data_IF_457460126007
#
_entry.id   IF_457460126007
#
_cell.length_a   1.000
_cell.length_b   1.000
_cell.length_c   1.000
_cell.angle_alpha   90.00
_cell.angle_beta   90.00
_cell.angle_gamma   90.00
#
_symmetry.space_group_name_H-M   'P 1'
#
loop_
_entity.id
_entity.type
_entity.pdbx_description
1 polymer ?
#
# COMPACT_ATOMS: atom_id res chain seq x y z
N UNK A 1 15.24 4.59 -3.87
CA UNK A 1 13.53 4.56 -3.97
C UNK A 1 13.61 3.22 -3.29
N UNK A 2 12.68 2.96 -2.14
CA UNK A 2 12.08 1.73 -1.72
C UNK A 2 10.61 1.21 -1.92
N UNK A 3 10.71 0.31 -2.60
CA UNK A 3 8.85 -0.06 -2.85
C UNK A 3 8.67 -0.89 -1.71
N UNK A 4 7.03 -0.88 -1.20
CA UNK A 4 6.26 -1.09 -0.19
C UNK A 4 5.22 -2.06 -0.68
N UNK A 5 4.85 -3.01 -0.53
CA UNK A 5 3.31 -3.17 -0.63
C UNK A 5 2.69 -3.50 0.61
N UNK A 6 1.68 -3.25 0.20
CA UNK A 6 0.76 -3.20 1.87
C UNK A 6 -0.41 -3.84 1.22
N UNK A 7 -0.12 -5.58 1.77
CA UNK A 7 -1.13 -6.59 1.08
C UNK A 7 -1.61 -7.60 2.31
N UNK A 8 -2.63 -7.53 2.23
CA UNK A 8 -3.44 -8.73 3.05
C UNK A 8 -4.91 -9.58 1.86
N UNK A 9 -4.81 -10.68 1.89
CA UNK A 9 -6.36 -11.52 1.07
C UNK A 9 -7.62 -10.72 2.13
N UNK A 10 -7.83 -10.81 2.92
CA UNK A 10 -8.59 -10.74 3.31
C UNK A 10 -9.47 -9.10 3.29
N UNK A 11 -10.15 -8.68 2.83
CA UNK A 11 -11.28 -7.57 3.07
C UNK A 11 -11.62 -6.54 4.22
N UNK A 12 -11.43 -5.97 4.22
CA UNK A 12 -11.82 -4.50 5.56
C UNK A 12 -10.93 -4.57 6.63
N UNK A 13 -9.50 -5.24 6.15
CA UNK A 13 -8.56 -5.08 7.68
C UNK A 13 -7.97 -3.59 7.25
N UNK A 14 -8.04 -2.64 6.34
CA UNK A 14 -7.46 -1.08 6.26
C UNK A 14 -6.15 -1.21 5.71
N UNK A 15 -6.43 -2.23 4.29
CA UNK A 15 -5.06 -2.20 3.33
C UNK A 15 -4.91 -0.84 3.01
N UNK A 16 -5.83 -0.11 2.59
CA UNK A 16 -5.96 1.15 1.83
C UNK A 16 -5.70 1.92 2.83
N UNK A 17 -6.33 1.94 4.13
CA UNK A 17 -6.14 3.27 5.18
C UNK A 17 -4.75 2.84 5.32
N UNK A 18 -3.71 2.04 6.02
CA UNK A 18 -2.45 1.83 6.00
C UNK A 18 -1.25 2.35 4.79
N UNK A 19 -1.98 1.90 3.43
CA UNK A 19 -1.58 2.61 2.75
C UNK A 19 -1.76 4.07 2.30
N UNK A 20 -2.50 4.35 2.69
CA UNK A 20 -3.18 6.02 2.90
C UNK A 20 -2.21 6.91 3.87
N UNK A 21 -1.98 6.27 5.07
CA UNK A 21 -1.84 7.41 6.16
C UNK A 21 -0.22 6.49 6.48
N UNK A 22 0.26 5.99 5.90
CA UNK A 22 1.75 5.85 6.25
C UNK A 22 2.27 6.51 5.01
N UNK A 23 1.95 6.61 3.54
CA UNK A 23 2.65 7.44 2.36
C UNK A 23 2.37 8.93 2.88
N UNK A 24 1.56 9.20 3.03
CA UNK A 24 0.71 10.49 3.53
C UNK A 24 1.74 11.29 4.65
N UNK A 25 1.99 10.41 6.01
CA UNK A 25 2.93 10.46 6.96
C UNK A 25 4.55 10.54 6.29
N UNK A 26 5.02 9.66 5.69
CA UNK A 26 6.17 9.95 5.14
C UNK A 26 6.48 11.48 4.39
N UNK A 27 5.88 11.72 3.65
CA UNK A 27 5.84 12.95 2.55
C UNK A 27 5.58 13.77 3.85
N UNK A 28 4.97 14.06 4.68
CA UNK A 28 4.99 15.26 5.98
C UNK A 28 5.98 14.84 6.14
N UNK A 29 7.07 13.98 6.31
CA UNK A 29 8.55 13.87 7.00
C UNK A 29 9.85 14.09 5.64
N UNK A 30 9.25 14.91 4.90
CA UNK A 30 10.28 14.93 3.62
C UNK A 30 10.13 13.83 2.77
N UNK A 31 10.23 12.80 2.81
CA UNK A 31 10.05 11.82 1.58
C UNK A 31 9.43 12.25 0.71
N UNK A 32 10.34 11.87 -0.36
CA UNK A 32 8.89 12.10 -1.93
C UNK A 32 8.86 10.43 -2.39
N UNK A 33 7.22 10.88 -1.91
CA UNK A 33 6.57 9.58 -1.94
C UNK A 33 5.62 9.07 -2.97
N UNK A 34 5.23 8.03 -3.38
CA UNK A 34 4.84 7.83 -4.41
C UNK A 34 3.40 6.98 -3.80
N UNK A 35 2.57 7.29 -3.60
CA UNK A 35 1.50 5.84 -3.84
C UNK A 35 0.89 5.76 -4.96
N UNK A 36 0.37 4.02 -4.98
CA UNK A 36 -0.03 3.17 -5.99
C UNK A 36 -0.99 2.85 -5.71
N UNK A 37 -2.19 2.55 -6.55
CA UNK A 37 -3.46 2.26 -6.71
C UNK A 37 -3.36 0.87 -7.28
N UNK A 38 -3.34 -0.16 -6.65
CA UNK A 38 -3.48 -1.70 -7.41
C UNK A 38 -4.49 -2.14 -6.90
N UNK A 39 -5.67 -1.70 -6.43
CA UNK A 39 -6.82 -2.23 -6.30
C UNK A 39 -7.92 -1.90 -7.54
N UNK A 40 -8.62 -2.36 -8.22
CA UNK A 40 -9.60 -1.97 -9.42
C UNK A 40 -10.43 -1.64 -9.04
N UNK A 41 -11.18 -1.26 -7.31
CA UNK A 41 -11.93 -1.00 -6.57
C UNK A 41 -11.72 0.34 -6.49
N UNK A 42 -10.63 1.61 -6.43
CA UNK A 42 -10.02 2.78 -6.70
C UNK A 42 -10.49 3.33 -5.21
N UNK A 43 -10.01 2.61 -4.12
CA UNK A 43 -10.77 2.81 -3.23
C UNK A 43 -9.20 4.13 -2.14
N UNK A 44 -7.89 3.74 -2.82
CA UNK A 44 -7.12 4.70 -2.49
C UNK A 44 -7.31 6.03 -3.19
N UNK A 45 -7.54 5.75 -4.89
CA UNK A 45 -7.76 6.79 -5.64
C UNK A 45 -8.66 8.03 -5.12
N UNK A 46 -10.02 7.35 -4.96
CA UNK A 46 -11.56 8.39 -4.29
C UNK A 46 -10.90 8.40 -3.14
N UNK A 47 -10.33 8.12 -2.10
CA UNK A 47 -9.86 9.05 -1.24
C UNK A 47 -8.92 10.76 -1.31
N UNK A 48 -8.40 10.27 -2.31
CA UNK A 48 -7.29 11.37 -2.37
C UNK A 48 -7.82 12.48 -3.28
N UNK A 49 -8.86 12.06 -4.56
CA UNK A 49 -9.38 13.00 -5.76
C UNK A 49 -10.13 12.32 -6.35
N UNK A 50 -11.16 13.05 -7.18
CA UNK A 50 -12.21 13.15 -7.81
C UNK A 50 -12.27 12.27 -8.97
N UNK A 51 -13.11 11.30 -9.75
CA UNK A 51 -12.97 10.67 -11.23
C UNK A 51 -12.43 11.59 -11.95
N UNK A 52 -13.07 12.92 -12.27
CA UNK A 52 -13.55 13.57 -13.08
C UNK A 52 -11.57 14.58 -13.01
N UNK A 53 -10.54 14.14 -12.27
CA UNK A 53 -9.17 14.93 -12.31
C UNK A 53 -8.13 14.10 -13.04
N UNK A 54 -8.19 13.05 -13.56
CA UNK A 54 -7.23 12.01 -13.94
C UNK A 54 -8.15 11.53 -15.27
N UNK A 55 -7.29 11.17 -16.03
CA UNK A 55 -7.64 10.32 -17.49
C UNK A 55 -6.49 9.21 -17.69
N UNK A 56 -5.16 9.09 -17.17
CA UNK A 56 -4.64 8.19 -17.26
C UNK A 56 -4.42 7.21 -15.51
N UNK A 57 -4.19 6.03 -15.77
CA UNK A 57 -4.46 5.35 -14.33
C UNK A 57 -3.58 4.21 -14.68
N UNK A 58 -3.45 3.56 -13.74
CA UNK A 58 -2.41 2.15 -13.64
C UNK A 58 -2.77 1.28 -14.69
N UNK A 59 -4.32 1.21 -14.73
CA UNK A 59 -4.09 0.20 -15.73
C UNK A 59 -3.82 0.50 -17.38
N UNK A 60 -4.02 1.96 -17.75
CA UNK A 60 -3.40 2.33 -19.15
C UNK A 60 -1.47 1.87 -19.05
N UNK A 61 -0.91 1.82 -17.68
CA UNK A 61 0.52 1.35 -17.86
C UNK A 61 0.79 -0.02 -17.99
N UNK A 62 -0.44 -0.67 -17.03
CA UNK A 62 -0.04 -2.74 -16.92
C UNK A 62 -0.63 -3.09 -17.91
N UNK A 63 -1.57 -2.35 -18.76
CA UNK A 63 -2.44 -3.35 -19.78
C UNK A 63 -2.32 -3.24 -21.29
N UNK A 64 -2.10 -4.27 -21.79
CA UNK A 64 -1.62 -3.59 -23.63
C UNK A 64 -3.02 -3.18 -24.18
N UNK A 65 -3.25 -2.16 -24.54
CA UNK A 65 -4.59 -1.63 -25.62
C UNK A 65 -5.38 -2.43 -26.68
N UNK A 66 -6.44 -2.43 -26.30
CA UNK A 66 -7.06 -3.85 -27.60
C UNK A 66 -6.59 -2.85 -28.85
N UNK A 67 -6.39 -3.01 -30.01
CA UNK A 67 -5.95 -3.03 -31.18
C UNK A 67 -6.86 -2.88 -31.77
N UNK A 68 -7.71 -2.56 -32.44
CA UNK A 68 -8.94 -2.69 -33.40
C UNK A 68 -8.24 -2.41 -34.79
N UNK A 69 -7.32 -1.71 -35.28
CA UNK A 69 -6.50 -1.57 -36.48
C UNK A 69 -5.46 -2.27 -36.68
N UNK A 70 -5.36 -3.65 -35.64
CA UNK A 70 -3.60 -4.32 -36.06
C UNK A 70 -2.72 -3.52 -35.97
N UNK A 71 -2.49 -2.53 -35.60
CA UNK A 71 -1.11 -1.44 -35.02
C UNK A 71 -1.13 -1.96 -33.45
N UNK A 72 -0.10 -2.55 -33.15
CA UNK A 72 0.46 -2.60 -32.02
C UNK A 72 0.43 -1.13 -31.00
N UNK A 73 -0.57 -1.08 -30.30
CA UNK A 73 -0.51 0.58 -29.58
C UNK A 73 0.44 -0.02 -28.02
N UNK A 74 1.33 0.97 -27.75
CA UNK A 74 2.10 0.29 -26.23
C UNK A 74 1.21 1.52 -25.37
N UNK A 75 1.29 0.15 -24.26
CA UNK A 75 1.48 0.76 -22.93
C UNK A 75 1.41 2.16 -22.48
N UNK A 76 1.21 3.25 -21.43
CA UNK A 76 1.64 4.42 -21.34
C UNK A 76 2.94 4.09 -20.08
N UNK A 77 3.84 5.16 -20.41
CA UNK A 77 4.84 5.17 -19.45
C UNK A 77 4.20 5.71 -17.61
N UNK A 78 4.80 4.92 -17.09
CA UNK A 78 3.95 5.70 -15.55
C UNK A 78 4.39 7.10 -15.03
N UNK A 79 5.03 7.76 -15.90
CA UNK A 79 5.03 9.30 -15.53
C UNK A 79 3.91 10.08 -16.13
N UNK A 80 2.72 9.06 -16.80
CA UNK A 80 1.60 9.73 -17.85
C UNK A 80 0.91 9.02 -17.14
N UNK A 81 0.45 8.66 -15.87
CA UNK A 81 -0.72 8.36 -15.05
C UNK A 81 -0.09 9.29 -14.00
N UNK A 82 1.14 9.61 -13.28
CA UNK A 82 1.42 9.92 -12.00
C UNK A 82 0.39 11.75 -12.17
N UNK A 83 0.12 11.65 -10.74
CA UNK A 83 -0.94 12.97 -10.07
C UNK A 83 -0.14 13.19 -9.32
N UNK A 84 -0.30 14.57 -8.54
CA UNK A 84 -0.22 15.20 -7.51
C UNK A 84 -1.51 14.99 -6.77
N UNK A 85 -0.87 14.97 -5.36
CA UNK A 85 -2.09 14.92 -4.69
C UNK A 85 -2.21 15.86 -3.52
N UNK A 86 -3.30 15.80 -2.85
CA UNK A 86 -3.62 17.26 -2.19
C UNK A 86 -2.78 17.31 -0.58
N UNK A 87 -1.70 16.58 -0.66
CA UNK A 87 -0.60 16.14 0.77
C UNK A 87 0.87 16.71 -0.34
N UNK A 88 1.45 17.88 0.53
CA UNK A 88 3.04 17.86 -0.15
C UNK A 88 3.68 17.01 -0.38
N UNK A 89 4.66 16.35 -1.07
CA UNK A 89 5.55 15.32 -1.03
C UNK A 89 5.40 14.06 -1.78
N UNK A 90 3.99 14.25 -1.17
CA UNK A 90 3.19 12.66 -1.81
C UNK A 90 2.12 13.11 -3.60
N UNK A 91 2.75 11.94 -4.52
CA UNK A 91 1.87 11.79 -5.52
C UNK A 91 1.31 10.51 -5.74
N UNK A 92 0.42 10.30 -6.54
CA UNK A 92 -0.60 9.42 -6.70
C UNK A 92 -0.51 8.60 -8.06
N UNK A 93 -0.46 7.30 -8.21
CA UNK A 93 -1.15 6.65 -9.36
C UNK A 93 -2.14 6.32 -9.31
N UNK A 94 -3.41 6.58 -9.79
CA UNK A 94 -4.97 6.46 -9.63
C UNK A 94 -5.14 4.92 -10.46
N UNK A 95 -6.11 4.38 -9.50
CA UNK A 95 -6.70 3.14 -10.32
C UNK A 95 -7.85 3.69 -10.85
N UNK A 96 -8.62 2.27 -12.03
CA UNK A 96 -10.26 2.42 -12.25
C UNK A 96 -9.93 0.61 -12.72
N UNK A 97 -11.70 0.36 -12.30
CA UNK A 97 -11.85 -0.94 -12.34
C UNK A 97 -11.64 -1.88 -13.85
N UNK A 98 -11.22 -0.87 -15.00
CA UNK A 98 -10.50 -1.50 -16.30
C UNK A 98 -8.92 -2.17 -15.52
N UNK A 99 -8.87 -2.05 -14.52
CA UNK A 99 -7.53 -2.97 -14.21
C UNK A 99 -7.67 -3.98 -13.99
N UNK A 100 -9.06 -4.18 -13.64
CA UNK A 100 -9.37 -5.82 -13.23
C UNK A 100 -9.22 -6.94 -14.18
N UNK A 101 -9.16 -6.31 -16.03
CA UNK A 101 -8.56 -7.06 -16.90
C UNK A 101 -7.41 -7.50 -16.79
N UNK A 102 -6.14 -7.07 -15.95
CA UNK A 102 -4.89 -7.94 -15.88
C UNK A 102 -4.95 -8.88 -15.25
N UNK A 103 -5.71 -9.56 -14.57
CA UNK A 103 -5.94 -10.54 -14.20
C UNK A 103 -6.19 -12.16 -15.42
N UNK A 104 -6.48 -11.02 -16.92
CA UNK A 104 -6.58 -12.28 -17.72
C UNK A 104 -5.31 -12.28 -19.08
N UNK A 105 -4.43 -10.72 -18.61
CA UNK A 105 -3.09 -10.96 -19.56
C UNK A 105 -1.98 -11.68 -18.92
N UNK A 106 -1.70 -12.03 -20.16
CA UNK A 106 -0.14 -13.06 -20.25
C UNK A 106 0.78 -12.52 -18.96
N UNK A 107 1.47 -14.13 -18.46
CA UNK A 107 2.07 -13.83 -17.02
C UNK A 107 3.14 -13.08 -17.45
N UNK A 108 3.31 -12.97 -18.23
CA UNK A 108 5.38 -11.65 -18.44
C UNK A 108 4.94 -10.46 -18.07
N UNK A 109 3.60 -10.35 -18.55
CA UNK A 109 3.54 -8.79 -17.82
C UNK A 109 3.32 -8.28 -16.08
N UNK A 110 3.52 -9.53 -15.78
CA UNK A 110 3.24 -9.78 -13.72
C UNK A 110 4.84 -8.29 -13.79
N UNK A 111 5.98 -8.56 -14.43
CA UNK A 111 6.97 -7.59 -14.50
C UNK A 111 6.93 -5.93 -14.62
N UNK A 112 6.05 -5.67 -14.98
CA UNK A 112 5.95 -4.44 -15.52
C UNK A 112 5.63 -3.46 -15.07
N UNK A 113 5.19 -3.37 -13.95
CA UNK A 113 5.25 -2.59 -12.85
C UNK A 113 6.31 -2.50 -12.12
N UNK A 114 7.06 -2.79 -11.43
CA UNK A 114 8.35 -3.33 -11.67
C UNK A 114 9.55 -2.74 -12.67
N UNK A 115 9.36 -2.50 -13.93
CA UNK A 115 10.11 -2.26 -14.90
C UNK A 115 9.43 -0.10 -14.97
N UNK A 116 8.57 -0.74 -14.95
CA UNK A 116 7.95 1.13 -14.98
C UNK A 116 8.84 1.87 -14.11
N UNK A 117 8.76 1.38 -12.32
CA UNK A 117 9.19 1.74 -11.30
C UNK A 117 10.57 2.22 -11.56
N UNK A 118 11.39 0.97 -12.06
CA UNK A 118 12.81 1.08 -12.28
C UNK A 118 13.34 2.44 -13.19
N UNK A 119 12.25 2.65 -13.77
CA UNK A 119 12.79 3.94 -15.46
C UNK A 119 12.25 4.70 -15.15
N UNK A 120 10.75 5.06 -14.14
CA UNK A 120 10.59 6.48 -13.92
C UNK A 120 9.93 6.78 -12.33
N UNK A 121 10.80 5.48 -11.56
CA UNK A 121 10.64 5.93 -10.08
C UNK A 121 11.32 6.65 -9.49
N UNK A 122 12.78 7.05 -10.11
CA UNK A 122 14.08 7.80 -9.98
C UNK A 122 13.69 9.13 -8.77
N UNK A 123 12.46 9.45 -9.21
CA UNK A 123 12.53 10.85 -8.22
C UNK A 123 11.95 10.53 -7.11
N UNK A 124 11.58 9.29 -6.30
CA UNK A 124 10.60 9.25 -5.06
C UNK A 124 11.68 8.42 -4.12
N UNK A 125 11.31 9.01 -2.82
CA UNK A 125 12.42 7.93 -1.90
C UNK A 125 11.71 6.66 -1.53
N UNK A 126 10.27 6.90 -1.33
CA UNK A 126 9.18 6.02 -0.80
C UNK A 126 8.34 5.53 -1.90
N UNK A 127 7.76 4.32 -2.24
CA UNK A 127 6.56 3.66 -3.17
C UNK A 127 5.89 2.98 -2.28
N UNK A 128 4.58 3.49 -1.62
CA UNK A 128 3.74 2.24 -1.27
C UNK A 128 2.57 2.26 -2.23
N UNK A 129 2.37 0.46 -2.74
CA UNK A 129 1.53 0.19 -3.20
C UNK A 129 0.73 -0.64 -2.62
N UNK A 130 -0.80 -0.22 -2.86
CA UNK A 130 -2.25 -0.28 -2.39
C UNK A 130 -2.72 -1.78 -3.17
N UNK A 131 -2.75 -2.73 -2.55
CA UNK A 131 -2.87 -4.10 -2.95
C UNK A 131 -4.68 -4.62 -2.74
N UNK A 132 -4.99 -5.15 -3.91
CA UNK A 132 -6.22 -5.97 -4.17
C UNK A 132 -6.45 -6.99 -3.20
N UNK A 133 -7.19 -7.35 -2.71
CA UNK A 133 -7.50 -8.88 -1.19
C UNK A 133 -7.68 -9.84 -2.08
N UNK A 134 -7.09 -9.94 -3.39
CA UNK A 134 -7.43 -11.32 -3.98
C UNK A 134 -5.90 -11.71 -4.73
N UNK A 135 -5.95 -13.16 -4.33
CA UNK A 135 -4.69 -13.54 -4.84
C UNK A 135 -4.81 -13.84 -6.31
N UNK A 136 -4.01 -12.74 -7.32
CA UNK A 136 -3.84 -12.78 -8.63
C UNK A 136 -2.96 -12.11 -9.28
N UNK A 137 -2.59 -11.86 -10.50
CA UNK A 137 -1.94 -11.68 -11.07
C UNK A 137 -1.26 -9.86 -10.65
N UNK A 138 -2.19 -9.14 -10.23
CA UNK A 138 -1.98 -7.23 -9.79
C UNK A 138 -1.22 -7.80 -8.38
N UNK A 139 -2.08 -8.94 -7.57
CA UNK A 139 -1.02 -8.93 -5.74
C UNK A 139 0.30 -9.56 -6.40
N UNK A 140 0.11 -10.53 -7.16
CA UNK A 140 1.84 -10.70 -7.92
C UNK A 140 2.78 -9.38 -8.66
N UNK A 141 2.45 -9.02 -9.09
CA UNK A 141 3.11 -7.43 -10.08
C UNK A 141 3.40 -6.71 -8.73
N UNK A 142 2.36 -6.49 -7.83
CA UNK A 142 3.05 -5.33 -6.93
C UNK A 142 3.74 -6.21 -5.88
N UNK A 143 4.01 -7.92 -5.56
CA UNK A 143 4.98 -7.63 -4.96
C UNK A 143 6.27 -7.96 -5.15
N UNK A 144 6.11 -8.37 -6.55
CA UNK A 144 7.59 -8.36 -7.75
C UNK A 144 7.96 -7.09 -7.85
N UNK A 145 7.49 -5.77 -7.52
CA UNK A 145 7.91 -4.96 -7.70
C UNK A 145 8.27 -4.03 -6.41
N UNK A 146 8.51 -5.09 -5.53
CA UNK A 146 8.04 -4.45 -4.20
C UNK A 146 9.83 -4.66 -3.61
N UNK A 147 9.85 -4.19 -2.59
CA UNK A 147 11.49 -4.24 -1.66
C UNK A 147 10.85 -4.97 -0.32
N UNK A 148 9.74 -4.56 -0.04
CA UNK A 148 9.35 -5.19 1.90
C UNK A 148 7.41 -5.00 1.42
N UNK A 149 6.81 -5.71 2.28
CA UNK A 149 5.59 -5.77 2.51
C UNK A 149 5.28 -5.75 3.73
N UNK A 150 4.33 -4.56 4.17
CA UNK A 150 3.23 -4.53 5.10
C UNK A 150 1.70 -4.86 5.49
N UNK A 151 1.24 -6.04 6.28
CA UNK A 151 0.88 -6.64 6.07
C UNK A 151 -0.47 -6.19 7.46
N UNK A 152 -1.85 -4.93 6.86
CA UNK A 152 -2.48 -5.17 8.35
C UNK A 152 -3.46 -6.43 8.19
N UNK A 153 -3.77 -6.49 10.01
CA UNK A 153 -4.38 -7.39 9.97
C UNK A 153 -5.58 -6.66 11.51
N UNK A 154 -6.50 -6.92 11.09
CA UNK A 154 -8.00 -6.90 11.95
C UNK A 154 -7.59 -7.98 13.41
N UNK A 155 -7.82 -7.33 14.10
CA UNK A 155 -7.88 -8.04 15.99
C UNK A 155 -8.21 -9.24 16.35
N UNK A 156 -9.48 -9.55 14.76
CA UNK A 156 -10.25 -10.75 15.08
C UNK A 156 -9.39 -12.64 14.81
N UNK A 157 -9.70 -13.26 15.30
CA UNK A 157 -9.29 -14.46 14.90
C UNK A 157 -10.06 -15.02 13.36
N UNK A 158 -10.76 -14.34 12.39
CA UNK A 158 -10.58 -14.61 10.96
C UNK A 158 -10.05 -13.51 10.13
N UNK A 159 -8.81 -12.80 11.06
CA UNK A 159 -7.99 -12.49 10.20
C UNK A 159 -6.42 -12.86 10.18
N UNK A 160 -6.31 -14.28 11.34
CA UNK A 160 -4.99 -15.29 11.00
C UNK A 160 -5.29 -15.87 9.93
N UNK A 161 -6.53 -16.54 9.54
CA UNK A 161 -6.65 -17.77 8.34
C UNK A 161 -5.84 -17.01 6.80
N UNK A 162 -6.66 -16.02 6.89
CA UNK A 162 -5.41 -15.16 5.36
C UNK A 162 -4.15 -14.74 5.56
N UNK A 163 -3.19 -14.68 6.88
CA UNK A 163 -2.07 -14.24 6.91
C UNK A 163 -1.21 -15.81 6.67
N UNK A 164 -1.46 -16.75 6.71
CA UNK A 164 -0.71 -18.29 6.29
C UNK A 164 -0.72 -18.41 5.03
N UNK A 165 -2.11 -17.34 4.31
CA UNK A 165 -2.19 -18.39 3.12
C UNK A 165 -0.58 -17.04 1.91
N UNK A 166 -1.13 -15.49 2.76
CA UNK A 166 -0.49 -14.63 2.57
C UNK A 166 0.80 -14.48 2.41
N UNK A 167 1.46 -15.42 3.78
CA UNK A 167 2.88 -15.88 4.29
C UNK A 167 3.66 -16.80 2.99
N UNK A 168 2.57 -17.70 2.44
CA UNK A 168 2.78 -18.73 1.75
C UNK A 168 2.99 -18.16 0.14
N UNK A 169 2.28 -17.05 0.06
CA UNK A 169 2.17 -16.41 -1.43
C UNK A 169 3.63 -15.32 -1.64
N UNK A 170 4.04 -14.41 -0.23
CA UNK A 170 5.33 -14.31 -0.52
C UNK A 170 5.92 -15.01 -0.55
N UNK A 171 6.36 -16.26 0.17
CA UNK A 171 7.45 -17.08 -0.07
C UNK A 171 7.43 -17.58 -1.07
N UNK A 172 6.23 -18.06 -1.94
CA UNK A 172 6.47 -18.33 -3.50
C UNK A 172 6.74 -17.08 -4.37
N UNK A 173 6.64 -16.04 -4.33
CA UNK A 173 6.86 -14.72 -4.71
C UNK A 173 9.05 -14.53 -4.66
N UNK A 174 8.82 -14.89 -3.34
CA UNK A 174 10.51 -14.82 -3.08
C UNK A 174 11.43 -15.74 -3.46
N UNK A 175 10.89 -16.95 -3.69
CA UNK A 175 12.02 -17.89 -4.52
C UNK A 175 11.54 -17.92 -6.09
N UNK A 176 10.53 -17.42 -6.79
CA UNK A 176 10.49 -17.76 -7.70
C UNK A 176 10.65 -16.54 -9.27
N UNK A 177 11.08 -15.65 -8.20
CA UNK A 177 10.63 -14.20 -8.87
C UNK A 177 11.26 -12.91 -8.61
N UNK A 178 10.95 -12.38 -6.90
CA UNK A 178 11.41 -11.74 -6.49
C UNK A 178 12.58 -12.15 -5.10
N UNK A 179 13.47 -12.48 -5.02
CA UNK A 179 14.73 -13.06 -4.23
C UNK A 179 14.54 -11.98 -2.83
N UNK A 180 14.71 -10.50 -3.13
CA UNK A 180 15.08 -9.76 -2.14
C UNK A 180 13.55 -9.44 -1.67
N UNK A 181 12.56 -9.66 -1.81
CA UNK A 181 11.55 -9.44 -1.04
C UNK A 181 11.38 -9.74 0.51
N UNK A 182 11.39 -8.70 1.24
CA UNK A 182 10.96 -9.09 2.51
C UNK A 182 9.67 -8.47 2.98
N UNK A 183 9.51 -9.28 4.24
CA UNK A 183 7.92 -9.21 4.99
C UNK A 183 8.98 -8.04 6.04
N UNK A 184 8.39 -6.85 6.22
CA UNK A 184 8.91 -5.19 6.60
C UNK A 184 8.27 -5.83 8.58
N UNK A 185 6.65 -6.28 8.29
CA UNK A 185 5.92 -6.74 9.66
C UNK A 185 4.51 -6.58 8.79
N UNK A 186 3.79 -7.03 10.19
CA UNK A 186 1.99 -6.95 10.22
C UNK A 186 1.95 -6.33 11.16
N UNK A 187 0.94 -5.00 11.19
CA UNK A 187 0.52 -4.24 12.15
C UNK A 187 -1.18 -4.76 12.35
N UNK A 188 -1.50 -4.65 13.81
CA UNK A 188 -2.67 -4.81 13.82
C UNK A 188 -3.12 -3.15 13.80
N UNK A 189 -4.52 -3.67 13.27
CA UNK A 189 -5.31 -2.55 12.48
C UNK A 189 -6.78 -2.57 12.91
N UNK A 190 -7.68 -1.49 12.97
CA UNK A 190 -9.02 -1.82 13.90
C UNK A 190 -9.13 -2.51 15.26
N UNK A 191 -8.37 -1.96 15.83
CA UNK A 191 -7.41 -2.88 17.53
C UNK A 191 -9.05 -2.06 18.35
N UNK A 192 -9.64 -3.34 19.04
CA UNK A 192 -10.65 -2.21 19.99
C UNK A 192 -10.42 -2.81 21.14
N UNK A 193 -9.63 -2.18 22.51
CA UNK A 193 -9.39 -2.71 23.85
C UNK A 193 -10.04 -3.07 24.77
N UNK A 194 -11.99 -3.22 24.43
CA UNK A 194 -12.74 -3.85 25.01
C UNK A 194 -12.78 -5.34 24.86
N UNK A 195 -12.48 -5.52 23.99
CA UNK A 195 -12.37 -7.26 23.41
C UNK A 195 -10.93 -7.82 24.19
N UNK A 196 -11.08 -8.75 25.02
CA UNK A 196 -10.12 -9.49 25.83
C UNK A 196 -8.80 -10.10 24.87
N UNK A 197 -8.50 -9.83 23.71
CA UNK A 197 -7.66 -9.91 22.60
C UNK A 197 -6.56 -9.64 22.54
N UNK A 198 -5.80 -9.07 23.64
CA UNK A 198 -4.54 -7.55 23.42
C UNK A 198 -3.26 -9.09 23.03
N UNK A 199 -3.26 -10.27 24.20
CA UNK A 199 -2.04 -10.57 24.14
C UNK A 199 -2.05 -11.97 23.20
N UNK A 200 -3.29 -12.65 23.37
CA UNK A 200 -3.23 -13.60 22.65
C UNK A 200 -3.98 -13.03 20.60
N UNK A 201 -4.20 -12.47 20.62
CA UNK A 201 -4.30 -12.09 19.33
C UNK A 201 -3.08 -11.71 18.30
N UNK A 202 -2.19 -10.74 19.64
CA UNK A 202 -0.67 -10.35 19.11
C UNK A 202 0.25 -11.98 18.97
N UNK A 203 0.10 -12.63 19.83
CA UNK A 203 0.83 -14.20 19.76
C UNK A 203 0.28 -15.07 18.71
N UNK A 204 -1.23 -14.83 18.04
CA UNK A 204 -1.50 -15.30 17.08
C UNK A 204 -1.27 -14.95 15.71
N UNK A 205 -1.37 -13.62 16.09
CA UNK A 205 -0.71 -13.02 14.26
C UNK A 205 1.04 -14.02 14.20
N UNK A 206 1.70 -12.81 15.40
CA UNK A 206 3.42 -13.45 15.45
C UNK A 206 3.51 -15.13 14.58
N UNK A 207 2.43 -16.41 15.27
CA UNK A 207 2.37 -17.19 15.11
C UNK A 207 2.22 -17.62 13.39
N UNK A 208 0.90 -17.10 13.10
CA UNK A 208 0.47 -16.86 11.44
C UNK A 208 1.86 -16.58 10.75
N UNK A 209 2.68 -15.40 10.82
CA UNK A 209 3.35 -14.89 10.22
C UNK A 209 4.65 -15.75 9.78
N UNK A 210 4.77 -16.85 11.58
CA UNK A 210 6.00 -17.52 11.81
C UNK A 210 7.28 -16.83 11.32
N UNK A 211 7.92 -17.56 10.24
CA UNK A 211 9.46 -17.28 9.92
C UNK A 211 9.74 -16.05 8.87
N UNK A 212 8.52 -15.43 8.87
CA UNK A 212 8.50 -14.57 7.58
C UNK A 212 8.71 -13.35 8.03
N UNK A 213 8.67 -12.81 9.23
CA UNK A 213 7.79 -11.36 9.67
C UNK A 213 8.09 -11.61 11.04
N UNK A 214 7.72 -9.61 11.27
CA UNK A 214 7.45 -9.29 12.63
C UNK A 214 6.07 -8.78 12.61
N UNK A 215 5.39 -8.69 14.33
CA UNK A 215 4.50 -7.60 14.35
C UNK A 215 4.83 -6.19 14.80
N UNK A 216 4.59 -5.06 14.23
CA UNK A 216 4.78 -3.62 15.01
C UNK A 216 4.43 -3.66 16.41
N UNK A 217 4.84 -2.62 17.05
CA UNK A 217 4.58 -2.36 18.90
C UNK A 217 3.65 -1.66 18.76
N UNK A 218 3.47 -0.79 17.56
CA UNK A 218 1.95 0.22 17.43
C UNK A 218 0.90 -0.51 16.58
N UNK A 219 -0.47 -0.70 17.56
CA UNK A 219 -1.72 -0.63 17.11
C UNK A 219 -2.56 0.18 16.39
N UNK A 220 -2.95 -0.01 15.17
CA UNK A 220 -4.45 1.20 15.30
C UNK A 220 -5.37 1.00 15.30
N UNK A 221 -6.10 1.77 16.41
CA UNK A 221 -7.65 1.82 16.86
C UNK A 221 -8.18 2.14 15.98
N UNK A 222 -9.26 1.02 16.28
CA UNK A 222 -10.47 1.46 15.39
C UNK A 222 -11.41 2.79 15.57
N UNK A 223 -11.07 4.21 15.05
CA UNK A 223 -11.16 5.59 15.21
C UNK A 223 -12.38 5.25 14.04
N UNK A 224 -13.23 5.98 14.50
CA UNK A 224 -14.39 7.16 13.29
C UNK A 224 -13.67 7.99 12.82
N UNK A 225 -12.14 8.87 13.18
CA UNK A 225 -12.04 10.11 12.78
C UNK A 225 -10.96 9.64 11.72
N UNK A 226 -9.90 8.52 11.77
CA UNK A 226 -9.67 8.26 10.21
C UNK A 226 -10.70 7.51 9.24
N UNK A 227 -11.79 7.01 9.35
CA UNK A 227 -12.82 6.56 8.39
C UNK A 227 -13.17 7.88 8.05
N UNK A 228 -13.49 8.95 8.87
CA UNK A 228 -13.92 10.46 8.25
C UNK A 228 -12.93 10.89 7.73
N UNK A 229 -11.70 11.13 7.82
CA UNK A 229 -10.75 11.60 7.06
C UNK A 229 -10.81 11.45 5.47
N UNK A 230 -10.94 10.36 4.87
CA UNK A 230 -11.11 10.34 3.25
C UNK A 230 -12.14 11.62 2.30
N UNK A 231 -13.35 11.96 3.44
CA UNK A 231 -14.49 12.56 2.95
C UNK A 231 -13.52 13.55 2.86
N UNK A 232 -12.93 13.93 3.36
CA UNK A 232 -11.99 15.64 3.28
C UNK A 232 -11.06 15.68 2.13
N UNK A 233 -10.78 14.51 1.55
CA UNK A 233 -9.43 14.44 1.06
C UNK A 233 -8.02 14.68 1.91
N UNK A 234 -8.01 14.42 3.08
CA UNK A 234 -6.81 15.02 4.12
C UNK A 234 -6.54 13.41 4.73
N UNK A 235 -5.37 13.15 4.84
CA UNK A 235 -5.05 12.17 6.33
C UNK A 235 -5.48 12.31 7.25
N UNK A 236 -5.44 11.40 7.99
CA UNK A 236 -6.21 11.52 9.34
C UNK A 236 -5.05 12.38 10.40
N UNK A 237 -3.91 12.04 10.05
CA UNK A 237 -2.55 13.10 10.69
C UNK A 237 -3.00 14.69 10.37
N UNK A 238 -3.39 15.13 9.85
CA UNK A 238 -3.83 16.26 9.63
C UNK A 238 -5.38 16.84 9.95
N UNK A 239 -6.65 16.26 9.25
CA UNK A 239 -7.74 15.91 9.58
C UNK A 239 -8.02 16.08 11.21
N UNK A 240 -7.42 15.07 11.86
CA UNK A 240 -7.84 15.23 13.62
C UNK A 240 -5.92 15.54 14.21
N UNK A 241 -5.77 16.52 13.74
CA UNK A 241 -4.02 16.47 14.28
C UNK A 241 -3.96 16.25 16.27
N UNK A 242 -5.05 16.45 16.93
CA UNK A 242 -4.65 16.15 18.31
C UNK A 242 -5.46 15.06 18.59
N UNK A 243 -5.79 14.33 17.62
CA UNK A 243 -6.43 12.80 17.76
C UNK A 243 -5.36 11.63 18.56
N UNK A 244 -5.45 10.66 19.18
CA UNK A 244 -4.68 9.50 19.49
C UNK A 244 -4.55 8.62 18.31
N UNK A 245 -5.59 8.99 17.04
CA UNK A 245 -5.26 8.52 16.08
C UNK A 245 -4.35 8.71 15.17
N UNK A 246 -3.79 10.21 15.70
CA UNK A 246 -2.84 11.18 14.57
C UNK A 246 -1.25 10.41 15.21
N UNK A 247 -1.19 10.40 16.76
CA UNK A 247 0.04 9.84 17.63
C UNK A 247 0.26 8.60 17.18
N UNK A 248 -1.26 7.36 16.86
CA UNK A 248 -0.78 6.21 16.48
C UNK A 248 -0.03 5.84 15.07
N UNK A 249 -0.55 7.15 14.32
CA UNK A 249 0.25 6.67 12.62
C UNK A 249 1.25 7.41 12.09
N UNK A 250 1.14 8.82 13.59
CA UNK A 250 2.58 8.75 13.67
C UNK A 250 4.24 7.70 13.84
N UNK A 251 3.53 7.40 15.15
CA UNK A 251 4.48 6.17 16.09
C UNK A 251 4.73 5.00 14.61
N UNK A 252 3.31 4.48 14.17
CA UNK A 252 3.86 3.56 13.23
C UNK A 252 4.40 3.72 12.34
N UNK A 253 4.55 4.90 11.76
CA UNK A 253 5.15 5.45 10.85
C UNK A 253 7.04 5.79 11.09
N UNK A 254 7.17 6.17 12.55
CA UNK A 254 8.38 6.45 12.91
C UNK A 254 9.39 4.47 13.28
N UNK A 255 8.31 3.87 13.48
CA UNK A 255 8.82 2.31 13.07
C UNK A 255 9.00 1.80 12.08
N UNK A 256 7.93 1.87 10.56
CA UNK A 256 8.66 1.91 9.61
C UNK A 256 10.16 2.46 9.10
N UNK A 257 9.86 3.84 9.23
CA UNK A 257 10.90 4.40 8.77
C UNK A 257 12.14 3.81 9.87
N UNK A 258 12.37 3.65 10.80
CA UNK A 258 13.19 2.81 11.82
C UNK A 258 13.62 1.59 11.22
N UNK A 259 12.86 0.65 10.70
CA UNK A 259 13.15 -0.65 10.51
C UNK A 259 13.41 -0.70 8.78
N UNK A 260 13.10 0.40 7.99
CA UNK A 260 13.87 0.49 6.48
C UNK A 260 15.11 1.36 7.00
N UNK A 261 15.85 1.94 8.20
CA UNK A 261 16.88 2.36 8.38
C UNK A 261 17.23 3.94 7.80
N UNK A 262 16.13 4.40 7.71
CA UNK A 262 15.79 5.88 7.06
C UNK A 262 15.74 7.02 7.91
N UNK A 263 17.19 7.35 7.97
CA UNK A 263 17.41 8.70 8.95
C UNK A 263 16.05 9.79 8.74
N UNK A 264 15.91 10.40 9.74
CA UNK A 264 14.96 11.61 9.88
C UNK A 264 15.50 12.08 9.35
N UNK A 265 14.68 13.21 8.41
CA UNK A 265 14.81 13.98 8.13
C UNK A 265 14.67 15.20 8.35
N UNK A 266 15.06 16.23 8.16
CA UNK A 266 14.70 17.54 9.09
C UNK A 266 13.36 18.10 8.88
N UNK A 267 12.01 18.08 9.22
CA UNK A 267 10.68 18.65 9.18
C UNK A 267 11.23 19.61 9.17
N UNK A 268 11.86 20.99 8.10
CA UNK A 268 11.04 22.30 7.45
C UNK A 268 10.04 22.59 8.28
N UNK A 269 9.41 23.14 9.20
CA UNK A 269 8.32 23.13 10.48
C UNK A 269 7.23 23.44 9.44
N UNK A 270 6.14 22.82 9.21
CA UNK A 270 5.35 23.68 8.40
C UNK A 270 4.36 24.47 9.48
N UNK A 271 4.15 26.24 8.91
CA UNK A 271 3.99 27.11 9.86
C UNK A 271 2.65 27.03 9.77
#
# INVERSE_FOLDING_TARGET
>A
MITIAIANQKGGVGKTTVCRELSACCALRGYQTLAIDADPQGNLTSSWVDSDVYEATLSHVLIEPESTTGVKVEPLPLDDAILESPVEGLDLVPADIRLARFEMQPDYLTHRLRNQLQEHGKGYDLVFVDCPPQLGKLLTAALYASDFVIVPCASDAMGLQGLSDLAFTIEQVRKNVNSGLQMLGAVINLYKPQRNLSAESRSAVEAAIGLVGHVFDTNLHDYSKVAEAPSQKLPAVLYAKSHRASDQLWSLTEEVLERLQMSRQKISAVK
#
